data_IF_848561336015
#
_entry.id   IF_848561336015
#
_cell.length_a   1.000
_cell.length_b   1.000
_cell.length_c   1.000
_cell.angle_alpha   90.00
_cell.angle_beta   90.00
_cell.angle_gamma   90.00
#
_symmetry.space_group_name_H-M   'P 1'
#
loop_
_entity.id
_entity.type
_entity.pdbx_description
1 polymer ?
#
# COMPACT_ATOMS: atom_id res chain seq x y z
N UNK A 1 -21.47 1.05 51.52
CA UNK A 1 -22.32 0.16 49.87
C UNK A 1 -20.69 -0.05 49.03
N UNK A 2 -20.10 -0.78 48.54
CA UNK A 2 -19.37 -1.26 47.28
C UNK A 2 -19.71 -1.40 46.03
N UNK A 3 -19.76 -0.48 45.13
CA UNK A 3 -20.31 -0.66 43.44
C UNK A 3 -19.68 -1.16 43.10
N UNK A 4 -19.74 -2.66 42.55
CA UNK A 4 -18.90 -3.64 41.37
C UNK A 4 -18.86 -2.99 40.52
N UNK A 5 -17.99 -2.41 39.94
CA UNK A 5 -17.65 -2.19 38.52
C UNK A 5 -17.59 -3.10 37.36
N UNK A 6 -18.79 -3.44 36.66
CA UNK A 6 -18.55 -4.71 36.20
C UNK A 6 -18.26 -4.41 34.90
N UNK A 7 -16.84 -3.18 34.84
CA UNK A 7 -16.28 -2.81 33.46
C UNK A 7 -15.56 -4.09 33.01
N UNK A 8 -15.30 -5.04 31.98
CA UNK A 8 -14.30 -5.54 31.60
C UNK A 8 -12.77 -4.76 31.14
N UNK A 9 -12.23 -5.15 31.96
CA UNK A 9 -10.87 -3.90 31.35
C UNK A 9 -10.03 -3.93 30.13
N UNK A 10 -9.93 -3.20 29.35
CA UNK A 10 -9.48 -3.09 27.58
C UNK A 10 -8.53 -4.17 27.46
N UNK A 11 -7.88 -5.05 28.72
CA UNK A 11 -6.90 -5.97 29.08
C UNK A 11 -7.36 -7.26 28.81
N UNK A 12 -8.66 -7.84 29.37
CA UNK A 12 -9.21 -8.45 29.40
C UNK A 12 -9.70 -9.22 27.81
N UNK A 13 -10.36 -8.05 27.23
CA UNK A 13 -11.02 -7.83 26.06
C UNK A 13 -10.19 -8.33 25.11
N UNK A 14 -8.90 -7.92 24.99
CA UNK A 14 -7.76 -8.02 23.82
C UNK A 14 -7.31 -9.53 24.33
N UNK A 15 -7.56 -10.14 25.12
CA UNK A 15 -7.43 -11.69 25.26
C UNK A 15 -7.74 -12.59 24.68
N UNK A 16 -9.19 -12.62 24.46
CA UNK A 16 -10.45 -13.06 23.95
C UNK A 16 -10.39 -12.52 22.22
N UNK A 17 -9.67 -11.84 21.97
CA UNK A 17 -9.62 -11.41 20.31
C UNK A 17 -8.42 -12.41 19.66
N UNK A 18 -8.90 -14.03 19.81
CA UNK A 18 -7.51 -14.78 18.93
C UNK A 18 -7.04 -14.61 18.09
N UNK A 19 -5.77 -14.47 17.52
CA UNK A 19 -5.95 -14.23 16.06
C UNK A 19 -6.45 -14.54 14.98
N UNK A 20 -6.48 -13.27 14.32
CA UNK A 20 -7.77 -13.61 13.17
C UNK A 20 -7.13 -15.20 12.25
N UNK A 21 -8.65 -15.83 12.26
CA UNK A 21 -8.06 -17.21 12.05
C UNK A 21 -7.55 -16.94 10.04
N UNK A 22 -6.55 -18.15 10.03
CA UNK A 22 -5.50 -17.67 9.25
C UNK A 22 -6.68 -18.38 7.48
N UNK A 23 -7.80 -19.18 8.13
CA UNK A 23 -8.75 -19.43 7.32
C UNK A 23 -9.16 -18.20 6.66
N UNK A 24 -9.66 -17.22 7.34
CA UNK A 24 -10.06 -15.83 6.42
C UNK A 24 -9.65 -15.21 5.58
N UNK A 25 -7.94 -15.49 5.68
CA UNK A 25 -7.31 -14.99 4.60
C UNK A 25 -6.86 -15.89 3.48
N UNK A 26 -6.43 -17.10 4.07
CA UNK A 26 -6.79 -18.26 2.96
C UNK A 26 -7.92 -18.44 1.44
N UNK A 27 -8.92 -18.18 1.78
CA UNK A 27 -10.15 -17.83 0.79
C UNK A 27 -9.99 -17.29 -0.18
N UNK A 28 -8.84 -16.12 -0.07
CA UNK A 28 -9.65 -14.89 -1.16
C UNK A 28 -8.35 -14.81 -2.00
N UNK A 29 -6.93 -15.72 -1.67
CA UNK A 29 -5.68 -15.33 -2.42
C UNK A 29 -5.05 -16.46 -3.30
N UNK A 30 -5.34 -16.48 -4.40
CA UNK A 30 -4.55 -17.35 -5.42
C UNK A 30 -3.45 -17.74 -4.89
N UNK A 31 -3.31 -19.23 -4.70
CA UNK A 31 -2.58 -19.91 -3.81
C UNK A 31 -1.33 -20.75 -4.61
N UNK A 32 -1.34 -20.70 -6.03
CA UNK A 32 -0.77 -21.55 -6.77
C UNK A 32 0.21 -20.10 -7.69
N UNK A 33 0.40 -19.24 -7.35
CA UNK A 33 1.59 -18.21 -7.59
C UNK A 33 1.97 -17.49 -6.95
N UNK A 34 3.63 -17.30 -6.75
CA UNK A 34 4.12 -16.27 -5.74
C UNK A 34 3.13 -15.06 -5.81
N UNK A 35 2.98 -13.86 -4.60
CA UNK A 35 2.94 -12.74 -4.34
C UNK A 35 3.96 -12.06 -5.21
N UNK A 36 2.77 -11.50 -5.90
CA UNK A 36 3.72 -10.86 -7.05
C UNK A 36 4.22 -9.15 -6.06
N UNK A 37 5.20 -8.74 -6.17
CA UNK A 37 5.67 -7.58 -5.82
C UNK A 37 4.96 -6.38 -5.76
N UNK A 38 4.60 -5.25 -4.86
CA UNK A 38 3.80 -4.41 -5.43
C UNK A 38 4.79 -3.34 -6.38
N UNK A 39 6.37 -3.34 -6.11
CA UNK A 39 6.62 -2.54 -7.41
C UNK A 39 6.99 -3.26 -8.52
N UNK A 40 6.85 -4.52 -8.73
CA UNK A 40 6.51 -4.90 -10.23
C UNK A 40 5.57 -4.28 -10.74
N UNK A 41 4.07 -4.60 -9.94
CA UNK A 41 2.97 -4.01 -10.52
C UNK A 41 2.61 -2.32 -10.51
N UNK A 42 3.92 -2.08 -10.39
CA UNK A 42 3.76 -0.20 -9.99
C UNK A 42 4.68 -0.05 -11.17
N UNK A 43 5.67 -0.40 -12.05
CA UNK A 43 6.37 -0.44 -13.34
C UNK A 43 5.43 -0.59 -14.16
N UNK A 44 4.78 -1.63 -14.09
CA UNK A 44 4.11 -2.49 -15.27
C UNK A 44 2.78 -1.84 -15.66
N UNK A 45 2.07 -1.47 -14.62
CA UNK A 45 0.19 -0.96 -14.99
C UNK A 45 0.57 0.74 -14.28
N UNK A 46 1.76 1.04 -14.01
CA UNK A 46 1.40 2.91 -13.63
C UNK A 46 2.89 3.62 -14.60
N UNK A 47 4.11 3.14 -14.18
CA UNK A 47 5.15 3.61 -14.50
C UNK A 47 5.45 3.30 -16.28
N UNK A 48 5.15 2.41 -16.62
CA UNK A 48 5.46 2.48 -18.60
C UNK A 48 4.51 2.87 -19.50
N UNK A 49 2.76 3.13 -18.99
CA UNK A 49 1.99 4.13 -19.85
C UNK A 49 2.58 5.44 -19.90
N UNK A 50 3.20 5.76 -18.36
CA UNK A 50 3.60 7.37 -18.14
C UNK A 50 4.74 7.60 -18.81
N UNK A 51 5.57 7.23 -19.40
CA UNK A 51 6.86 7.40 -20.18
C UNK A 51 7.59 8.00 -18.96
N UNK A 52 8.95 8.27 -19.38
CA UNK A 52 10.26 8.71 -18.51
C UNK A 52 9.73 10.76 -18.09
N UNK A 53 9.50 10.99 -18.82
CA UNK A 53 8.88 12.49 -18.52
C UNK A 53 7.98 12.72 -17.51
N UNK A 54 7.34 12.03 -17.12
CA UNK A 54 6.25 11.66 -15.81
C UNK A 54 7.27 11.30 -14.71
N UNK A 55 8.10 10.74 -14.85
CA UNK A 55 9.48 10.55 -13.61
C UNK A 55 9.94 11.88 -13.14
N UNK A 56 9.99 12.71 -13.99
CA UNK A 56 10.85 13.76 -13.44
C UNK A 56 9.87 14.61 -12.76
N UNK A 57 8.94 14.52 -13.21
CA UNK A 57 7.38 15.35 -12.54
C UNK A 57 7.08 14.70 -10.77
N UNK A 58 7.30 13.35 -11.22
CA UNK A 58 7.49 12.90 -9.66
C UNK A 58 8.48 13.32 -8.73
N UNK A 59 9.82 13.62 -9.53
CA UNK A 59 10.67 13.94 -8.41
C UNK A 59 10.49 15.48 -7.80
N UNK A 60 9.80 16.20 -8.76
CA UNK A 60 9.28 17.59 -8.18
C UNK A 60 8.42 17.77 -7.14
N UNK A 61 6.77 16.53 -7.59
CA UNK A 61 6.06 16.83 -6.26
C UNK A 61 6.85 16.11 -5.22
N UNK A 62 7.91 15.44 -5.20
CA UNK A 62 8.40 15.24 -3.42
C UNK A 62 8.88 13.86 -3.40
N UNK A 63 8.41 12.66 -4.33
CA UNK A 63 8.64 11.73 -4.42
C UNK A 63 9.87 11.48 -4.48
N UNK A 64 10.94 10.68 -4.12
CA UNK A 64 12.38 10.79 -4.27
C UNK A 64 12.39 9.49 -5.13
N UNK A 65 13.12 9.90 -6.11
CA UNK A 65 12.90 8.83 -7.87
C UNK A 65 14.68 7.78 -6.49
N UNK A 66 15.14 7.59 -5.84
CA UNK A 66 15.92 6.37 -5.35
C UNK A 66 14.88 5.53 -4.33
N UNK A 67 14.27 5.90 -3.69
CA UNK A 67 12.96 5.24 -3.22
C UNK A 67 12.17 4.57 -3.78
N UNK A 68 11.62 5.62 -4.85
CA UNK A 68 11.02 4.61 -5.60
C UNK A 68 11.87 3.68 -6.90
N UNK A 69 12.71 3.74 -6.92
CA UNK A 69 13.70 2.50 -7.76
C UNK A 69 14.08 1.61 -6.76
N UNK A 70 14.46 1.70 -5.50
CA UNK A 70 13.97 0.69 -4.50
C UNK A 70 12.69 0.00 -4.38
N UNK A 71 11.92 0.42 -4.66
CA UNK A 71 10.66 0.08 -4.60
C UNK A 71 10.18 -0.78 -5.85
N UNK A 72 10.53 -0.34 -7.14
CA UNK A 72 10.62 -1.27 -7.92
C UNK A 72 11.74 -1.79 -8.16
N UNK A 73 12.93 -2.21 -7.51
CA UNK A 73 13.73 -3.61 -7.16
C UNK A 73 13.43 -4.20 -6.26
N UNK A 74 12.08 -4.37 -5.77
CA UNK A 74 12.24 -5.51 -4.97
C UNK A 74 12.65 -5.36 -3.18
N UNK A 75 13.70 -3.63 -3.38
CA UNK A 75 14.58 -3.57 -2.23
C UNK A 75 13.69 -2.72 -1.13
N UNK A 76 12.63 -2.36 -1.33
CA UNK A 76 11.45 -1.70 -0.24
C UNK A 76 10.03 -1.99 -0.79
N UNK A 77 9.58 -1.75 0.48
CA UNK A 77 8.03 -2.37 0.63
C UNK A 77 7.50 -1.34 0.58
N UNK A 78 6.16 -0.51 0.29
CA UNK A 78 5.53 -0.03 -0.38
C UNK A 78 5.04 1.06 1.25
N UNK A 79 5.38 2.58 1.73
CA UNK A 79 4.33 2.81 3.00
C UNK A 79 3.16 3.29 2.39
N UNK A 80 2.65 3.39 3.57
CA UNK A 80 0.86 4.28 3.13
C UNK A 80 1.51 5.28 2.87
N UNK A 81 2.22 6.28 3.24
CA UNK A 81 2.42 7.85 2.64
C UNK A 81 2.84 7.79 1.61
N UNK A 82 4.03 6.71 1.29
CA UNK A 82 4.58 6.86 -0.32
C UNK A 82 3.06 6.17 -1.72
N UNK A 83 2.44 5.34 -0.81
CA UNK A 83 1.17 5.29 -1.71
C UNK A 83 0.00 6.00 -1.84
N UNK A 84 -0.29 6.86 -0.84
CA UNK A 84 -0.98 8.05 -0.85
C UNK A 84 -0.55 9.47 -1.86
N UNK A 85 0.98 9.52 -2.03
CA UNK A 85 1.77 10.74 -2.60
C UNK A 85 1.97 10.05 -4.18
N UNK A 86 2.05 8.72 -4.27
CA UNK A 86 1.92 8.03 -5.54
C UNK A 86 0.54 8.24 -5.91
N UNK A 87 -0.46 7.80 -5.30
CA UNK A 87 -2.16 7.80 -5.84
C UNK A 87 -2.32 9.65 -6.49
N UNK A 88 -1.90 10.50 -5.87
CA UNK A 88 -2.58 11.54 -5.80
C UNK A 88 -1.39 12.50 -7.53
N UNK A 89 -0.55 11.98 -7.29
CA UNK A 89 0.39 12.26 -8.43
C UNK A 89 -0.29 11.67 -9.79
N UNK A 90 -0.02 10.26 -9.41
CA UNK A 90 -0.91 9.46 -10.63
C UNK A 90 -2.08 9.79 -11.11
N UNK A 91 -3.40 10.58 -10.42
CA UNK A 91 -4.55 11.22 -10.63
C UNK A 91 -4.68 12.71 -11.21
N UNK A 92 -3.39 12.87 -10.76
CA UNK A 92 -3.29 14.31 -11.72
C UNK A 92 -3.16 14.00 -12.81
N UNK A 93 -1.97 13.27 -12.85
CA UNK A 93 -0.90 13.09 -14.08
C UNK A 93 -2.36 12.36 -15.37
N UNK A 94 -2.40 11.60 -15.08
CA UNK A 94 -3.83 10.50 -15.59
C UNK A 94 -4.93 11.31 -16.58
N UNK A 95 -5.45 12.30 -15.60
CA UNK A 95 -6.53 13.27 -15.61
C UNK A 95 -5.57 14.64 -16.93
N UNK A 96 -4.59 14.98 -17.06
CA UNK A 96 -3.84 15.57 -17.95
C UNK A 96 -3.29 15.51 -19.01
N UNK A 97 -2.66 14.14 -18.61
CA UNK A 97 -1.81 13.13 -19.80
C UNK A 97 -2.67 12.38 -20.84
N UNK A 98 -4.04 11.72 -20.21
CA UNK A 98 -4.57 11.05 -20.92
C UNK A 98 -6.19 11.64 -21.42
N UNK A 99 -5.93 12.98 -22.00
CA UNK A 99 -6.95 13.81 -22.96
C UNK A 99 -6.22 13.31 -24.54
N UNK A 100 -6.38 11.81 -24.80
CA UNK A 100 -6.68 11.13 -25.89
C UNK A 100 -6.63 10.04 -26.06
#
# INVERSE_FOLDING_TARGET
MPIKSTSRTIAELRARRGKPSQFLVARRLPAKRPPTHPGEMLLEKFLKPLGSASLLLLCDWGVSFPRLNEIIRDKRSVTYDTALRLAHVYSVLSLVLMPL
#
